data_IF_551678821889
#
_entry.id   IF_551678821889
#
_cell.length_a   1.000
_cell.length_b   1.000
_cell.length_c   1.000
_cell.angle_alpha   90.00
_cell.angle_beta   90.00
_cell.angle_gamma   90.00
#
_symmetry.space_group_name_H-M   'P 1'
#
loop_
_entity.id
_entity.type
_entity.pdbx_description
1 polymer ?
#
# COMPACT_ATOMS: atom_id res chain seq x y z
N UNK A 1 4.22 -14.69 3.24
CA UNK A 1 3.41 -14.17 3.18
C UNK A 1 1.97 -14.06 3.71
N UNK A 2 1.55 -13.02 4.88
CA UNK A 2 0.15 -13.13 5.78
C UNK A 2 -1.05 -12.87 4.89
N UNK A 3 -2.12 -13.82 4.16
CA UNK A 3 -2.54 -13.06 2.97
C UNK A 3 -3.66 -12.74 4.11
N UNK A 4 -4.83 -11.29 4.05
CA UNK A 4 -5.55 -11.15 4.63
C UNK A 4 -6.83 -10.96 4.10
N UNK A 5 -7.36 -11.80 4.11
CA UNK A 5 -9.12 -11.86 3.64
C UNK A 5 -9.71 -10.40 3.57
N UNK A 6 -9.50 -9.42 4.83
CA UNK A 6 -10.31 -8.43 4.41
C UNK A 6 -9.80 -7.08 4.91
N UNK A 7 -10.00 -5.97 4.73
CA UNK A 7 -9.60 -4.93 5.05
C UNK A 7 -9.01 -4.68 6.72
N UNK A 8 -10.11 -4.96 7.56
CA UNK A 8 -10.12 -4.87 8.83
C UNK A 8 -9.04 -5.82 9.66
N UNK A 9 -8.94 -7.49 9.07
CA UNK A 9 -7.80 -8.35 9.64
C UNK A 9 -6.56 -7.83 9.34
N UNK A 10 -6.39 -6.77 8.17
CA UNK A 10 -5.27 -6.34 7.75
C UNK A 10 -4.65 -4.96 8.89
N UNK A 11 -5.77 -4.36 8.99
CA UNK A 11 -5.62 -3.37 10.13
C UNK A 11 -5.38 -3.18 11.31
N UNK A 12 -6.34 -4.84 12.00
CA UNK A 12 -5.69 -5.24 13.26
C UNK A 12 -4.31 -5.88 13.24
N UNK A 13 -3.73 -6.37 12.46
CA UNK A 13 -2.61 -7.00 12.35
C UNK A 13 -1.68 -5.64 12.51
N UNK A 14 -1.71 -5.10 11.59
CA UNK A 14 -1.17 -3.58 11.60
C UNK A 14 -1.11 -2.87 12.72
N UNK A 15 -2.34 -2.42 13.51
CA UNK A 15 -2.41 -2.20 14.91
C UNK A 15 -1.63 -2.73 15.89
N UNK A 16 -1.65 -3.84 15.65
CA UNK A 16 -0.79 -4.95 17.05
C UNK A 16 0.22 -4.90 16.54
N UNK A 17 1.38 -4.28 15.56
CA UNK A 17 2.76 -3.69 14.98
C UNK A 17 2.93 -2.44 15.50
N UNK A 18 1.95 -1.83 15.73
CA UNK A 18 1.66 -0.46 16.15
C UNK A 18 1.88 0.98 15.99
N UNK A 19 1.19 0.04 14.29
CA UNK A 19 0.85 1.23 12.90
C UNK A 19 -0.73 1.96 13.43
N UNK A 20 -0.86 2.73 14.27
CA UNK A 20 -1.80 3.29 15.32
C UNK A 20 -2.45 3.96 13.90
N UNK A 21 -1.80 4.84 13.35
CA UNK A 21 -1.78 6.28 12.75
C UNK A 21 -3.04 5.85 11.57
N UNK A 22 -3.50 6.98 11.56
CA UNK A 22 -4.02 7.06 10.00
C UNK A 22 -3.60 8.35 9.05
N UNK A 23 -3.20 7.86 7.96
CA UNK A 23 -2.78 9.34 6.78
C UNK A 23 -3.78 8.74 5.78
N UNK A 24 -3.83 10.42 5.47
CA UNK A 24 -4.56 10.86 4.26
C UNK A 24 -3.73 11.72 3.33
N UNK A 25 -3.66 11.44 1.65
CA UNK A 25 -3.07 11.93 0.68
C UNK A 25 -3.98 13.46 0.71
N UNK A 26 -3.22 14.66 0.75
CA UNK A 26 -3.29 15.66 0.58
C UNK A 26 -2.75 16.80 -0.44
N UNK A 27 -2.87 17.15 -1.20
CA UNK A 27 -2.26 17.78 -2.56
C UNK A 27 -0.77 16.87 -3.03
N UNK A 28 0.08 17.42 -2.04
CA UNK A 28 2.10 17.16 -2.32
C UNK A 28 2.12 16.64 -1.05
N UNK A 29 1.34 16.29 0.08
CA UNK A 29 1.97 15.77 1.28
C UNK A 29 0.63 14.76 1.74
N UNK A 30 1.15 14.03 2.81
CA UNK A 30 0.38 13.37 3.79
C UNK A 30 0.29 13.94 4.82
N UNK A 31 -1.03 14.06 5.47
CA UNK A 31 -1.54 14.36 6.67
C UNK A 31 -1.86 13.06 7.50
N UNK A 32 -1.38 13.38 8.56
CA UNK A 32 -1.53 12.14 9.78
C UNK A 32 -2.82 12.86 10.31
N UNK A 33 -3.71 11.86 10.23
CA UNK A 33 -5.14 12.54 10.94
C UNK A 33 -5.36 12.70 12.32
N UNK A 34 -4.80 12.17 13.30
CA UNK A 34 -4.92 11.96 14.67
C UNK A 34 -4.32 13.04 15.05
N UNK A 35 -2.57 13.89 14.57
CA UNK A 35 -1.48 14.74 15.12
C UNK A 35 -1.80 16.35 13.98
N UNK A 36 -2.61 15.91 12.63
CA UNK A 36 -2.39 16.60 11.59
C UNK A 36 -1.21 17.27 10.94
N UNK A 37 -0.15 16.26 11.65
CA UNK A 37 1.36 16.26 10.55
C UNK A 37 1.17 15.95 9.49
N UNK A 38 1.87 17.42 9.04
CA UNK A 38 2.11 16.75 7.37
C UNK A 38 3.84 16.17 7.33
N UNK A 39 3.79 15.17 6.32
CA UNK A 39 4.73 14.31 6.20
C UNK A 39 4.60 14.46 4.26
N UNK A 40 5.79 14.96 4.04
CA UNK A 40 6.60 15.03 2.40
C UNK A 40 6.62 13.78 2.27
N UNK A 41 6.88 13.37 0.71
CA UNK A 41 6.75 12.21 -0.02
C UNK A 41 8.34 11.74 0.52
N UNK A 42 8.79 12.45 1.01
CA UNK A 42 10.78 12.09 1.63
C UNK A 42 10.21 11.56 3.51
N UNK A 43 9.56 12.15 3.83
CA UNK A 43 9.69 12.32 5.06
C UNK A 43 9.02 10.42 5.76
N UNK A 44 8.64 9.81 4.73
CA UNK A 44 8.51 8.61 5.06
C UNK A 44 8.25 7.35 3.73
N UNK A 45 8.42 6.13 4.70
CA UNK A 45 8.24 4.95 3.63
C UNK A 45 7.79 3.86 3.68
N UNK A 46 6.89 3.11 2.32
CA UNK A 46 5.59 2.53 2.42
C UNK A 46 6.68 1.19 2.91
N UNK A 47 6.39 0.68 3.80
CA UNK A 47 6.81 -0.39 4.18
C UNK A 47 6.43 -2.00 3.73
N UNK A 48 4.93 -2.32 3.43
CA UNK A 48 3.84 -3.14 3.09
C UNK A 48 2.69 -2.08 2.14
N UNK A 49 2.38 -3.32 1.11
CA UNK A 49 0.83 -2.70 0.87
C UNK A 49 -0.11 -3.70 0.56
N UNK A 50 -1.06 -3.82 0.41
CA UNK A 50 -2.38 -5.30 0.36
C UNK A 50 -3.10 -4.36 -0.39
N UNK A 51 -4.03 -5.10 -1.15
CA UNK A 51 -4.87 -4.40 -2.38
C UNK A 51 -6.26 -5.23 -1.79
N UNK A 52 -6.84 -5.04 -1.28
CA UNK A 52 -8.78 -5.43 -0.80
C UNK A 52 -9.52 -5.33 -1.89
N UNK A 53 -10.34 -6.14 -2.39
CA UNK A 53 -11.71 -5.57 -2.63
C UNK A 53 -13.09 -5.20 -1.72
N UNK A 54 -13.11 -3.95 -2.21
CA UNK A 54 -14.11 -3.19 -1.58
C UNK A 54 -15.64 -3.97 -1.01
N UNK A 55 -15.95 -3.87 0.69
CA UNK A 55 -16.94 -4.60 0.87
C UNK A 55 -18.25 -3.63 0.47
N UNK A 56 -17.91 -2.43 -0.32
CA UNK A 56 -19.03 -2.05 -0.98
C UNK A 56 -19.95 -2.45 -2.53
N UNK A 57 -18.74 -1.95 -2.77
CA UNK A 57 -18.38 -2.73 -4.70
C UNK A 57 -17.80 -3.54 -4.60
N UNK A 58 -17.67 -4.80 -5.28
CA UNK A 58 -16.74 -5.83 -6.12
C UNK A 58 -15.82 -5.47 -7.07
N UNK A 59 -16.36 -3.37 -7.73
CA UNK A 59 -15.70 -2.86 -8.46
C UNK A 59 -14.63 -2.14 -8.29
N UNK A 60 -14.88 -1.84 -6.80
CA UNK A 60 -14.28 -0.71 -5.81
C UNK A 60 -12.52 -1.78 -5.18
N UNK A 61 -11.35 -1.29 -6.02
CA UNK A 61 -10.71 -2.22 -5.44
C UNK A 61 -9.42 -0.87 -4.77
N UNK A 62 -9.46 -1.15 -3.50
CA UNK A 62 -8.84 -0.24 -2.47
C UNK A 62 -7.35 -1.26 -2.01
N UNK A 63 -6.42 0.01 -1.83
CA UNK A 63 -5.13 -0.90 -1.25
C UNK A 63 -4.71 0.12 0.00
N UNK A 64 -4.33 -0.59 0.46
CA UNK A 64 -3.91 -0.48 1.64
C UNK A 64 -2.44 -0.46 2.30
N UNK A 65 -1.77 0.72 2.67
CA UNK A 65 -0.30 1.06 2.83
C UNK A 65 -0.31 1.04 3.76
N UNK A 66 1.24 0.28 4.44
CA UNK A 66 1.60 0.55 5.66
C UNK A 66 2.86 1.48 5.60
N UNK A 67 2.64 2.63 6.27
CA UNK A 67 3.64 3.60 6.36
C UNK A 67 4.14 3.66 7.80
N UNK A 68 6.09 3.58 7.34
CA UNK A 68 6.81 4.25 8.56
C UNK A 68 7.03 5.48 8.18
N UNK A 69 7.61 6.65 9.02
CA UNK A 69 8.13 7.98 8.86
C UNK A 69 8.97 7.29 9.60
N UNK A 70 10.20 8.77 8.58
CA UNK A 70 11.30 9.01 9.63
C UNK A 70 11.40 9.44 11.50
N UNK A 71 10.06 9.59 11.81
CA UNK A 71 10.34 10.27 13.19
C UNK A 71 9.73 8.83 13.97
N UNK A 72 9.62 7.86 13.46
CA UNK A 72 9.14 6.27 13.85
C UNK A 72 7.64 6.62 14.24
N UNK A 73 6.74 7.19 13.22
CA UNK A 73 5.39 7.23 13.68
C UNK A 73 4.80 6.28 12.30
N UNK A 74 4.01 5.22 12.80
CA UNK A 74 3.66 3.84 11.85
C UNK A 74 2.49 4.37 11.70
N UNK A 75 1.85 4.08 10.54
CA UNK A 75 0.39 4.23 10.01
C UNK A 75 0.22 3.73 9.02
N UNK A 76 -1.48 3.67 8.72
CA UNK A 76 -1.93 2.54 7.46
C UNK A 76 -2.36 3.92 6.85
N UNK A 77 -2.23 4.06 4.93
CA UNK A 77 -3.30 4.69 4.30
C UNK A 77 -4.10 3.67 3.28
N UNK A 78 -5.06 4.07 3.14
CA UNK A 78 -5.95 3.64 2.63
C UNK A 78 -6.29 4.14 0.84
N UNK A 79 -5.71 3.71 0.07
CA UNK A 79 -6.48 4.32 -1.37
C UNK A 79 -7.55 3.49 -2.39
N UNK A 80 -8.59 3.79 -2.14
CA UNK A 80 -9.61 3.41 -2.69
C UNK A 80 -9.50 4.22 -4.57
N UNK A 81 -9.34 3.36 -5.61
CA UNK A 81 -9.14 3.30 -6.89
C UNK A 81 -10.05 4.41 -7.06
N UNK A 82 -9.76 5.82 -7.70
CA UNK A 82 -10.79 6.73 -8.37
C UNK A 82 -11.47 7.55 -6.96
N UNK A 83 -10.49 7.13 -5.80
CA UNK A 83 -10.81 8.71 -4.65
C UNK A 83 -9.58 9.87 -5.30
N UNK A 84 -8.68 9.56 -4.87
CA UNK A 84 -7.18 9.98 -4.61
C UNK A 84 -6.72 10.83 -6.19
N UNK A 85 -7.07 9.83 -7.40
CA UNK A 85 -6.73 10.34 -8.43
C UNK A 85 -6.26 11.94 -8.92
N UNK A 86 -7.57 12.24 -8.23
CA UNK A 86 -7.51 13.96 -8.75
C UNK A 86 -7.66 15.22 -7.66
N UNK A 87 -7.25 14.23 -6.41
CA UNK A 87 -7.22 15.26 -5.33
C UNK A 87 -5.16 15.40 -4.61
N UNK A 88 -4.59 14.70 -5.21
CA UNK A 88 -3.27 14.28 -4.88
C UNK A 88 -2.20 14.04 -6.09
N UNK A 89 -1.08 15.30 -5.87
CA UNK A 89 0.06 15.56 -6.92
C UNK A 89 0.70 14.32 -7.51
N UNK A 90 0.61 14.36 -9.00
CA UNK A 90 1.26 13.23 -9.43
C UNK A 90 2.90 12.29 -9.11
N UNK A 91 3.57 14.18 -8.01
CA UNK A 91 4.55 13.89 -8.00
C UNK A 91 4.96 12.81 -6.45
N UNK A 92 3.05 12.57 -5.54
CA UNK A 92 3.05 12.37 -4.29
C UNK A 92 2.55 10.68 -4.71
N UNK A 93 2.11 10.79 -6.08
CA UNK A 93 1.56 9.29 -6.73
C UNK A 93 2.69 8.93 -6.87
N UNK A 94 3.64 8.91 -7.19
CA UNK A 94 4.76 8.65 -7.89
C UNK A 94 5.46 8.12 -6.40
N UNK A 95 5.90 8.47 -5.22
CA UNK A 95 6.32 7.40 -4.05
C UNK A 95 5.07 6.39 -4.09
N UNK A 96 3.78 6.55 -4.00
CA UNK A 96 2.63 5.04 -4.00
C UNK A 96 2.67 4.24 -4.95
N UNK A 97 3.07 5.07 -6.25
CA UNK A 97 2.98 3.72 -7.07
C UNK A 97 4.79 2.96 -7.57
N UNK A 98 4.22 2.31 -6.80
CA UNK A 98 5.85 1.40 -6.27
C UNK A 98 6.09 0.38 -7.77
N UNK A 99 5.08 0.45 -8.50
CA UNK A 99 5.16 0.05 -9.87
C UNK A 99 6.23 0.29 -10.70
N UNK A 100 6.73 1.69 -10.00
CA UNK A 100 8.02 1.91 -11.21
C UNK A 100 8.99 1.93 -10.47
N UNK A 101 9.59 1.53 -9.45
CA UNK A 101 11.08 0.66 -9.49
C UNK A 101 11.16 -0.66 -10.12
N UNK A 102 11.24 -0.57 -11.00
CA UNK A 102 11.69 -1.83 -12.22
C UNK A 102 13.30 -2.19 -11.22
N UNK A 103 13.02 -3.40 -10.22
CA UNK A 103 13.77 -4.26 -9.67
C UNK A 103 12.70 -4.99 -9.72
N UNK A 104 12.06 -5.61 -10.90
CA UNK A 104 11.11 -6.34 -11.40
C UNK A 104 12.24 -8.07 -10.98
N UNK A 105 11.74 -8.26 -9.87
CA UNK A 105 12.04 -9.88 -9.35
C UNK A 105 10.63 -10.37 -10.04
N UNK A 106 10.35 -10.50 -11.46
CA UNK A 106 9.74 -11.34 -12.25
C UNK A 106 10.15 -13.06 -12.24
N UNK A 107 11.09 -13.03 -11.16
CA UNK A 107 11.10 -14.48 -11.67
C UNK A 107 9.49 -15.36 -10.94
N UNK A 108 9.11 -14.98 -11.21
CA UNK A 108 7.19 -16.16 -11.51
C UNK A 108 7.16 -15.77 -12.81
N UNK A 109 7.93 -16.69 -13.79
CA UNK A 109 7.76 -16.98 -15.22
C UNK A 109 7.37 -18.38 -14.06
N UNK A 110 5.86 -18.86 -14.58
CA UNK A 110 4.73 -19.87 -14.60
C UNK A 110 6.26 -20.72 -15.68
N UNK A 111 7.05 -21.54 -15.49
CA UNK A 111 7.72 -22.95 -16.33
C UNK A 111 6.48 -23.47 -16.28
N UNK A 112 6.11 -24.17 -17.45
CA UNK A 112 5.47 -25.23 -17.25
C UNK A 112 6.23 -26.14 -17.41
N UNK A 113 6.45 -27.19 -16.17
CA UNK A 113 7.50 -28.40 -16.32
C UNK A 113 7.62 -29.05 -17.29
N UNK A 114 8.55 -28.67 -18.52
CA UNK A 114 9.04 -29.88 -18.98
C UNK A 114 9.17 -31.27 -18.50
N UNK A 115 8.04 -31.91 -18.97
CA UNK A 115 8.53 -33.48 -18.74
C UNK A 115 9.21 -33.48 -20.29
N UNK A 116 10.37 -34.07 -19.58
CA UNK A 116 12.13 -34.69 -20.63
C UNK A 116 12.16 -36.03 -19.81
N UNK A 117 12.33 -36.64 -20.23
CA UNK A 117 11.74 -37.73 -21.34
C UNK A 117 11.88 -39.49 -20.08
N UNK A 118 11.02 -40.10 -20.61
CA UNK A 118 11.20 -41.53 -20.12
C UNK A 118 11.45 -42.53 -21.36
N UNK A 119 12.65 -43.25 -20.81
CA UNK A 119 13.11 -44.20 -21.98
C UNK A 119 12.22 -45.51 -22.32
#
# INVERSE_FOLDING_TARGET
MKHFETLTEAMEDLRSRGYTHEFAPKKDFLIEKSTETKLSGEEFNVDEFHRFEGTSDPGDEMTLYAITTNGGLKGVFVSAQGTYANEVSSELMAKFNIVDRREVNTQGSVEPIAHLPAS
#
